data_IF_980075290841
#
_entry.id   IF_980075290841
#
_cell.length_a   1.000
_cell.length_b   1.000
_cell.length_c   1.000
_cell.angle_alpha   90.00
_cell.angle_beta   90.00
_cell.angle_gamma   90.00
#
_symmetry.space_group_name_H-M   'P 1'
#
loop_
_entity.id
_entity.type
_entity.pdbx_description
1 polymer ?
#
# COMPACT_ATOMS: atom_id res chain seq x y z
N UNK A 1 -21.92 -5.56 -16.99
CA UNK A 1 -21.84 -5.23 -15.77
C UNK A 1 -22.59 -3.18 -15.65
N UNK A 2 -23.73 -3.24 -15.08
CA UNK A 2 -23.35 -1.69 -14.38
C UNK A 2 -22.63 -1.21 -13.04
N UNK A 3 -22.79 -0.21 -12.98
CA UNK A 3 -21.62 0.15 -11.69
C UNK A 3 -22.34 1.55 -11.06
N UNK A 4 -23.07 1.70 -9.93
CA UNK A 4 -23.38 3.00 -9.43
C UNK A 4 -21.92 3.45 -8.39
N UNK A 5 -21.91 4.48 -8.09
CA UNK A 5 -21.29 5.13 -7.52
C UNK A 5 -22.08 5.73 -6.17
N UNK A 6 -21.63 5.32 -4.75
CA UNK A 6 -22.35 5.91 -3.80
C UNK A 6 -21.10 7.09 -3.40
N UNK A 7 -21.66 8.10 -3.23
CA UNK A 7 -21.40 8.82 -2.71
C UNK A 7 -21.38 9.57 -1.35
N UNK A 8 -20.40 9.45 -0.16
CA UNK A 8 -20.53 9.56 1.33
C UNK A 8 -20.94 11.23 1.66
N UNK A 9 -20.94 12.10 1.10
CA UNK A 9 -21.26 13.27 1.31
C UNK A 9 -22.86 13.28 1.21
N UNK A 10 -23.78 12.40 0.25
CA UNK A 10 -24.76 12.63 -0.42
C UNK A 10 -25.82 11.19 0.86
N UNK A 11 -24.82 10.29 1.15
CA UNK A 11 -25.38 9.43 2.58
C UNK A 11 -25.94 9.12 3.41
N UNK A 12 -26.66 8.63 3.61
CA UNK A 12 -26.99 8.52 5.39
C UNK A 12 -26.59 7.53 6.14
N UNK A 13 -25.53 6.45 5.22
CA UNK A 13 -24.96 5.77 6.48
C UNK A 13 -24.17 5.87 7.55
N UNK A 14 -24.37 5.10 8.52
CA UNK A 14 -24.03 5.66 9.41
C UNK A 14 -24.19 6.77 10.53
N UNK A 15 -25.53 7.45 10.02
CA UNK A 15 -26.38 8.93 10.74
C UNK A 15 -26.90 8.69 10.61
N UNK A 16 -28.35 8.12 9.94
CA UNK A 16 -29.50 7.83 10.40
C UNK A 16 -29.46 6.91 9.76
N UNK A 17 -28.94 5.71 9.18
CA UNK A 17 -29.18 4.41 9.14
C UNK A 17 -28.02 3.53 9.76
N UNK A 18 -28.81 2.42 10.31
CA UNK A 18 -27.19 1.24 10.99
C UNK A 18 -26.83 1.15 9.44
N UNK A 19 -25.06 1.09 10.05
CA UNK A 19 -24.49 0.29 9.13
C UNK A 19 -24.96 -1.00 8.50
N UNK A 20 -25.25 -1.59 9.10
CA UNK A 20 -26.02 -3.50 9.46
C UNK A 20 -27.24 -3.14 8.17
N UNK A 21 -27.80 -2.39 8.54
CA UNK A 21 -29.12 -2.53 8.09
C UNK A 21 -29.33 -1.12 5.94
N UNK A 22 -28.10 -0.66 5.95
CA UNK A 22 -27.17 -0.08 4.91
C UNK A 22 -26.86 -1.39 4.11
N UNK A 23 -25.88 -2.48 4.72
CA UNK A 23 -25.64 -3.60 4.31
C UNK A 23 -26.37 -4.25 3.64
N UNK A 24 -27.65 -4.97 4.31
CA UNK A 24 -28.96 -5.54 4.12
C UNK A 24 -29.33 -4.55 2.83
N UNK A 25 -30.03 -3.44 2.46
CA UNK A 25 -30.28 -2.83 1.13
C UNK A 25 -29.60 -3.06 0.11
N UNK A 26 -28.05 -2.56 -0.06
CA UNK A 26 -27.33 -2.99 -0.90
C UNK A 26 -27.00 -3.92 -1.34
N UNK A 27 -27.16 -5.19 -0.84
CA UNK A 27 -26.83 -6.66 -1.20
C UNK A 27 -28.12 -7.24 -1.69
N UNK A 28 -29.53 -6.54 -1.68
CA UNK A 28 -30.58 -6.53 -2.40
C UNK A 28 -30.82 -5.89 -3.69
N UNK A 29 -30.01 -5.00 -3.92
CA UNK A 29 -29.73 -4.00 -5.23
C UNK A 29 -28.72 -4.37 -5.69
N UNK A 30 -27.19 -4.66 -5.60
CA UNK A 30 -25.93 -4.98 -6.25
C UNK A 30 -25.59 -6.55 -6.37
N UNK A 31 -24.98 -7.13 -6.90
CA UNK A 31 -23.98 -8.35 -6.76
C UNK A 31 -22.95 -8.60 -6.06
N UNK A 32 -22.53 -7.32 -5.79
CA UNK A 32 -20.93 -7.04 -4.78
C UNK A 32 -21.47 -5.55 -4.67
N UNK A 33 -20.20 -5.29 -3.80
CA UNK A 33 -20.17 -3.72 -2.92
C UNK A 33 -18.40 -3.62 -3.38
N UNK A 34 -17.94 -2.50 -3.52
CA UNK A 34 -16.50 -2.41 -3.60
C UNK A 34 -16.25 -1.07 -2.61
N UNK A 35 -15.86 -1.10 -1.34
CA UNK A 35 -15.64 0.13 -0.29
C UNK A 35 -14.36 0.64 -0.50
N UNK A 36 -13.97 1.45 -0.23
CA UNK A 36 -13.03 2.49 0.00
C UNK A 36 -13.36 4.01 0.76
N UNK A 37 -12.84 3.53 1.46
CA UNK A 37 -12.77 4.63 2.66
C UNK A 37 -11.80 4.47 3.95
N UNK A 38 -12.50 4.58 5.28
CA UNK A 38 -11.27 5.02 6.52
C UNK A 38 -11.25 4.11 7.06
N UNK A 39 -12.51 3.59 8.04
CA UNK A 39 -12.45 2.58 9.28
C UNK A 39 -12.51 1.12 8.43
N UNK A 40 -11.65 0.34 9.00
CA UNK A 40 -11.87 -1.53 8.47
C UNK A 40 -13.32 -2.01 9.27
N UNK A 41 -13.64 -1.32 10.28
CA UNK A 41 -14.80 -1.84 10.65
C UNK A 41 -15.71 -1.93 10.09
N UNK A 42 -15.87 -0.89 9.19
CA UNK A 42 -17.04 -0.81 8.03
C UNK A 42 -16.96 -1.53 6.89
N UNK A 43 -15.86 -1.96 6.35
CA UNK A 43 -16.46 -2.94 5.09
C UNK A 43 -16.06 -4.08 5.91
N UNK A 44 -15.67 -4.63 7.27
CA UNK A 44 -15.98 -5.81 7.95
C UNK A 44 -17.77 -5.95 8.12
N UNK A 45 -18.13 -4.98 8.61
CA UNK A 45 -19.55 -5.02 8.81
C UNK A 45 -20.28 -4.81 7.21
N UNK A 46 -20.11 -4.04 6.43
CA UNK A 46 -21.06 -4.81 4.98
C UNK A 46 -20.64 -6.32 4.32
N UNK A 47 -19.23 -6.49 4.42
CA UNK A 47 -19.59 -8.46 4.89
C UNK A 47 -19.75 -8.90 5.12
N UNK A 48 -20.05 -8.73 6.37
CA UNK A 48 -21.02 -9.65 7.51
C UNK A 48 -22.26 -9.53 7.16
N UNK A 49 -23.24 -8.49 6.37
CA UNK A 49 -24.39 -8.25 6.25
C UNK A 49 -25.28 -7.64 5.36
N UNK A 50 -24.78 -7.69 4.08
CA UNK A 50 -24.66 -7.79 2.72
C UNK A 50 -25.50 -8.54 2.04
N UNK A 51 -24.39 -9.89 2.35
CA UNK A 51 -25.24 -11.34 1.57
C UNK A 51 -24.35 -11.78 0.28
N UNK A 52 -23.71 -10.42 -0.52
CA UNK A 52 -22.92 -10.60 -1.29
C UNK A 52 -21.41 -10.67 -1.25
N UNK A 53 -20.66 -10.23 -2.45
CA UNK A 53 -19.26 -10.38 -2.22
C UNK A 53 -19.07 -9.01 -1.79
N UNK A 54 -17.84 -8.40 -0.71
CA UNK A 54 -17.71 -7.30 -0.58
C UNK A 54 -16.02 -6.93 -0.65
N UNK A 55 -15.39 -5.91 -1.43
CA UNK A 55 -14.34 -5.94 -2.11
C UNK A 55 -13.72 -4.98 -1.25
N UNK A 56 -12.50 -4.92 -0.39
CA UNK A 56 -12.21 -3.71 0.79
C UNK A 56 -10.89 -2.63 -0.85
N UNK A 57 -11.74 -1.79 -1.11
CA UNK A 57 -10.90 -1.27 -2.40
C UNK A 57 -9.96 -0.55 -1.43
N UNK A 58 -10.24 0.26 -0.26
CA UNK A 58 -8.83 0.91 1.14
C UNK A 58 -9.42 1.21 1.90
N UNK A 59 -8.86 0.80 3.38
CA UNK A 59 -9.23 1.12 4.07
C UNK A 59 -8.00 1.85 5.27
N UNK A 60 -8.19 2.55 6.02
CA UNK A 60 -6.90 3.24 6.77
C UNK A 60 -5.68 2.09 7.31
N UNK A 61 -6.45 0.85 7.56
CA UNK A 61 -5.53 -0.15 7.69
C UNK A 61 -4.79 -1.47 6.43
N UNK A 62 -5.56 -1.19 5.63
CA UNK A 62 -5.49 -2.10 4.96
C UNK A 62 -6.04 -1.17 2.73
N UNK A 63 -4.93 -1.86 2.07
CA UNK A 63 -5.07 -1.58 1.04
C UNK A 63 -4.73 -2.92 -0.15
N UNK A 64 -6.15 -4.40 0.66
CA UNK A 64 -5.32 -5.49 -0.47
C UNK A 64 -5.64 -5.65 -1.74
N UNK A 65 -6.43 -5.00 -2.29
CA UNK A 65 -6.32 -4.60 -3.97
C UNK A 65 -5.45 -4.54 -4.68
N UNK A 66 -4.83 -3.24 -3.80
CA UNK A 66 -3.07 -3.52 -4.21
C UNK A 66 -1.92 -3.91 -4.32
N UNK A 67 -1.85 -4.68 -2.97
CA UNK A 67 -1.18 -5.93 -2.74
C UNK A 67 -1.49 -6.99 -4.03
N UNK A 68 -2.31 -7.17 -4.45
CA UNK A 68 -2.44 -8.22 -5.74
C UNK A 68 -2.05 -7.72 -6.68
N UNK A 69 -2.19 -6.25 -7.22
CA UNK A 69 -1.32 -5.57 -8.62
C UNK A 69 0.27 -5.68 -8.24
N UNK A 70 0.67 -5.40 -7.19
CA UNK A 70 2.09 -5.48 -7.41
C UNK A 70 2.73 -6.77 -6.71
N UNK A 71 1.94 -8.02 -6.36
CA UNK A 71 2.44 -9.12 -6.69
C UNK A 71 2.25 -9.95 -7.70
N UNK A 72 1.32 -9.68 -8.97
CA UNK A 72 1.34 -9.62 -10.30
C UNK A 72 2.17 -8.91 -10.88
N UNK A 73 3.20 -7.52 -10.60
CA UNK A 73 3.81 -6.94 -11.12
C UNK A 73 5.59 -7.88 -10.83
N UNK A 74 5.58 -8.01 -9.25
CA UNK A 74 6.62 -8.37 -9.08
C UNK A 74 6.96 -10.02 -9.70
N UNK A 75 5.55 -10.95 -10.21
CA UNK A 75 5.75 -12.53 -10.82
C UNK A 75 6.10 -12.12 -12.18
N UNK A 76 5.68 -10.92 -13.22
CA UNK A 76 6.10 -10.58 -14.21
C UNK A 76 7.47 -10.20 -14.33
N UNK A 77 8.15 -9.86 -13.38
CA UNK A 77 9.65 -9.36 -13.36
C UNK A 77 10.30 -10.71 -12.62
N UNK A 78 9.92 -11.63 -11.89
CA UNK A 78 10.91 -12.22 -11.17
C UNK A 78 10.44 -13.38 -11.49
N UNK A 79 9.22 -14.36 -11.75
CA UNK A 79 8.25 -15.46 -12.46
C UNK A 79 7.47 -16.03 -10.89
N UNK A 80 6.75 -16.79 -11.25
CA UNK A 80 5.73 -16.94 -10.06
C UNK A 80 6.22 -17.59 -8.77
N UNK A 81 7.40 -18.12 -8.54
CA UNK A 81 8.25 -18.63 -7.12
C UNK A 81 8.42 -17.34 -6.47
N UNK A 82 8.25 -16.76 -5.35
CA UNK A 82 8.09 -15.34 -4.54
C UNK A 82 9.41 -15.97 -3.54
N UNK A 83 8.93 -17.21 -3.05
CA UNK A 83 9.77 -17.37 -1.62
C UNK A 83 11.23 -16.87 -1.86
N UNK A 84 11.38 -16.36 -0.33
CA UNK A 84 12.56 -15.74 -0.27
C UNK A 84 13.08 -14.80 -0.73
N UNK A 85 12.32 -13.61 -1.96
CA UNK A 85 12.51 -12.92 -2.55
C UNK A 85 12.16 -11.65 -1.51
N UNK A 86 12.99 -10.56 -1.24
CA UNK A 86 13.31 -9.56 -0.33
C UNK A 86 12.45 -8.62 -0.97
N UNK A 87 11.38 -7.94 -0.14
CA UNK A 87 10.52 -6.59 -0.27
C UNK A 87 10.65 -5.41 0.99
N UNK A 88 11.82 -4.58 0.88
CA UNK A 88 11.17 -3.68 1.70
C UNK A 88 10.75 -2.43 1.28
N UNK A 89 10.02 -2.02 2.57
CA UNK A 89 8.62 -0.47 2.61
C UNK A 89 10.01 0.24 2.99
N UNK A 90 10.06 1.15 2.41
CA UNK A 90 11.00 2.42 3.10
C UNK A 90 9.82 3.85 3.42
N UNK A 91 9.96 4.42 4.74
CA UNK A 91 9.15 5.19 5.30
C UNK A 91 8.61 4.99 6.23
N UNK A 92 7.21 5.46 6.61
CA UNK A 92 5.97 5.34 7.27
C UNK A 92 5.26 3.93 7.03
N UNK A 93 5.92 3.26 7.73
CA UNK A 93 5.88 1.43 7.96
C UNK A 93 4.38 1.08 8.49
N UNK A 94 3.82 1.93 9.07
CA UNK A 94 2.49 2.38 9.90
C UNK A 94 1.10 2.21 8.68
N UNK A 95 1.71 2.81 7.98
CA UNK A 95 0.15 2.55 6.68
C UNK A 95 -0.22 1.76 5.99
N UNK A 96 -1.39 1.89 5.51
CA UNK A 96 -2.20 0.68 4.65
C UNK A 96 -1.43 -0.15 4.20
N UNK A 97 -0.65 0.51 3.03
CA UNK A 97 0.06 -0.43 2.21
C UNK A 97 1.54 -0.60 3.07
N UNK A 98 1.85 -0.45 3.25
CA UNK A 98 3.20 -1.37 4.13
C UNK A 98 2.70 -2.50 5.30
N UNK A 99 1.69 -2.25 5.87
CA UNK A 99 0.67 -3.31 6.65
C UNK A 99 0.18 -4.85 5.33
N UNK A 100 -0.09 -3.85 4.45
CA UNK A 100 -0.97 -5.03 3.40
C UNK A 100 0.40 -5.68 2.81
N UNK A 101 1.54 -5.20 2.45
CA UNK A 101 2.66 -5.70 1.73
C UNK A 101 3.19 -7.07 2.81
N UNK A 102 3.30 -6.57 4.17
CA UNK A 102 3.83 -7.60 5.62
C UNK A 102 3.02 -8.80 5.04
N UNK A 103 1.46 -8.83 5.32
CA UNK A 103 0.65 -9.77 5.42
C UNK A 103 0.79 -10.13 4.02
N UNK A 104 0.99 -10.21 3.05
CA UNK A 104 1.03 -10.43 1.45
C UNK A 104 2.18 -11.42 1.40
N UNK A 105 2.91 -10.75 1.85
CA UNK A 105 4.53 -11.07 1.65
C UNK A 105 4.91 -12.62 2.62
N UNK A 106 4.31 -12.32 4.27
CA UNK A 106 3.95 -13.51 4.86
C UNK A 106 3.03 -14.75 4.44
N UNK A 107 2.37 -14.67 3.87
CA UNK A 107 1.28 -15.86 2.96
C UNK A 107 2.37 -16.38 2.17
N UNK A 108 2.80 -15.32 1.04
CA UNK A 108 3.56 -16.32 -0.11
C UNK A 108 5.37 -16.99 0.00
N UNK A 109 5.40 -16.41 1.52
CA UNK A 109 6.92 -17.29 1.64
C UNK A 109 7.93 -16.09 1.38
N UNK A 110 7.42 -14.60 1.21
CA UNK A 110 8.77 -13.68 1.02
C UNK A 110 9.31 -12.99 2.39
N UNK A 111 10.26 -12.45 2.09
CA UNK A 111 11.07 -11.85 3.21
C UNK A 111 10.64 -10.34 2.91
N UNK A 112 10.26 -9.91 3.83
CA UNK A 112 9.45 -8.56 4.09
C UNK A 112 10.62 -7.84 5.37
N UNK A 113 10.68 -6.52 5.01
CA UNK A 113 11.21 -5.73 5.61
C UNK A 113 10.85 -4.27 5.57
N UNK A 114 10.25 -4.23 7.07
CA UNK A 114 9.80 -2.76 7.06
C UNK A 114 10.72 -1.85 7.48
N UNK A 115 11.51 -0.43 6.92
CA UNK A 115 12.21 0.17 7.04
C UNK A 115 11.82 1.73 7.46
N UNK A 116 11.94 1.83 8.61
CA UNK A 116 11.26 3.26 8.99
C UNK A 116 11.76 3.79 10.22
N UNK A 117 11.21 5.05 10.68
CA UNK A 117 12.19 5.52 11.87
C UNK A 117 10.90 4.36 13.31
N UNK A 118 11.92 4.64 14.58
CA UNK A 118 11.10 3.57 15.30
C UNK A 118 9.62 3.87 15.50
N UNK A 119 9.30 4.99 15.56
CA UNK A 119 8.09 5.56 15.54
C UNK A 119 6.75 5.05 14.90
N UNK A 120 7.59 4.47 13.49
CA UNK A 120 6.60 4.72 12.53
C UNK A 120 6.90 3.16 12.08
N UNK A 121 7.08 2.34 12.56
CA UNK A 121 6.73 0.92 12.59
C UNK A 121 5.85 0.50 12.53
N UNK A 122 5.22 -0.60 12.43
CA UNK A 122 4.32 -1.41 11.97
C UNK A 122 4.05 -2.05 13.61
N UNK A 123 2.20 -2.02 13.63
CA UNK A 123 1.73 -2.57 15.32
C UNK A 123 2.11 -4.00 15.48
N UNK A 124 2.89 -3.93 16.68
CA UNK A 124 3.32 -5.31 17.44
C UNK A 124 2.19 -6.54 17.27
N UNK A 125 0.69 -5.88 17.40
CA UNK A 125 -0.04 -6.99 17.40
C UNK A 125 -0.04 -7.62 15.80
N UNK A 126 0.52 -6.57 14.66
CA UNK A 126 0.01 -7.38 13.63
C UNK A 126 1.53 -8.04 13.28
N UNK A 127 2.82 -7.14 13.50
CA UNK A 127 3.83 -8.44 13.38
C UNK A 127 4.01 -9.61 13.65
N UNK A 128 3.33 -9.72 15.29
CA UNK A 128 3.08 -10.97 15.71
C UNK A 128 2.27 -11.97 15.06
N UNK A 129 1.30 -11.81 14.50
CA UNK A 129 0.21 -12.01 13.23
C UNK A 129 0.78 -12.57 11.98
N UNK A 130 1.77 -11.66 11.44
CA UNK A 130 2.67 -11.65 10.37
C UNK A 130 3.33 -12.84 10.26
N UNK A 131 4.36 -13.02 11.94
CA UNK A 131 5.08 -14.09 11.95
C UNK A 131 4.77 -15.02 12.18
N UNK A 132 3.41 -14.92 13.02
CA UNK A 132 2.78 -16.86 13.17
C UNK A 132 2.25 -17.15 11.86
N UNK A 133 1.65 -16.52 10.88
CA UNK A 133 1.63 -17.12 9.49
C UNK A 133 3.06 -17.12 8.80
N UNK A 134 4.07 -16.47 9.17
CA UNK A 134 5.59 -17.23 8.30
C UNK A 134 6.15 -18.33 8.75
N UNK A 135 6.12 -18.74 9.95
CA UNK A 135 6.03 -20.35 10.93
C UNK A 135 5.83 -21.12 9.65
N UNK A 136 4.80 -21.03 9.10
CA UNK A 136 4.02 -22.32 7.84
C UNK A 136 4.52 -21.86 6.49
N UNK A 137 5.06 -20.80 6.45
CA UNK A 137 5.44 -19.88 4.94
C UNK A 137 6.91 -20.38 4.51
N UNK A 138 7.92 -20.19 5.83
CA UNK A 138 8.90 -19.77 5.49
C UNK A 138 9.47 -18.76 5.31
N UNK A 139 8.40 -17.32 5.48
CA UNK A 139 8.39 -15.76 5.04
C UNK A 139 9.37 -15.42 6.50
N UNK A 140 10.07 -14.33 6.20
CA UNK A 140 10.55 -13.46 7.29
C UNK A 140 10.49 -12.21 7.60
N UNK A 141 9.88 -11.90 8.43
CA UNK A 141 9.67 -10.23 8.71
C UNK A 141 10.23 -9.56 9.54
N UNK A 142 11.70 -8.64 8.92
CA UNK A 142 12.02 -8.04 9.63
C UNK A 142 11.63 -6.63 9.62
N UNK A 143 12.01 -5.91 10.92
CA UNK A 143 11.90 -4.18 11.25
C UNK A 143 13.09 -3.82 11.32
N UNK A 144 13.42 -2.60 10.27
CA UNK A 144 14.91 -2.00 10.84
C UNK A 144 14.88 -0.48 11.02
N UNK A 145 15.09 0.02 11.77
CA UNK A 145 15.43 2.04 11.35
C UNK A 145 16.68 1.95 10.55
N UNK A 146 17.08 1.20 9.80
CA UNK A 146 18.58 1.51 9.27
C UNK A 146 18.59 1.37 7.67
N UNK A 147 18.20 2.59 6.96
CA UNK A 147 17.72 2.27 5.44
C UNK A 147 19.16 1.11 4.71
N UNK A 148 20.15 1.75 4.95
CA UNK A 148 20.96 0.53 4.56
C UNK A 148 21.07 -1.00 4.66
N UNK A 149 20.93 -1.09 5.65
CA UNK A 149 20.01 -2.53 6.17
C UNK A 149 18.93 -3.07 5.47
N UNK A 150 18.02 -2.02 5.30
CA UNK A 150 17.05 -2.47 4.76
C UNK A 150 17.03 -2.53 3.27
N UNK A 151 17.59 -2.09 2.92
CA UNK A 151 18.20 -2.22 0.52
C UNK A 151 19.08 -3.15 0.65
N UNK A 152 20.01 -3.58 1.49
CA UNK A 152 20.92 -4.70 1.55
C UNK A 152 20.11 -6.04 0.79
N UNK A 153 20.64 -6.81 -0.03
CA UNK A 153 19.83 -7.85 -0.73
C UNK A 153 18.50 -7.82 -1.48
N UNK A 154 18.01 -6.44 -1.08
CA UNK A 154 16.39 -6.19 -1.54
C UNK A 154 16.45 -6.37 -3.17
N UNK A 155 15.06 -7.94 -3.47
CA UNK A 155 14.86 -7.83 -5.12
C UNK A 155 13.68 -6.71 -5.15
N UNK A 156 12.99 -5.88 -4.38
CA UNK A 156 11.71 -5.34 -4.28
C UNK A 156 12.13 -3.46 -3.60
N UNK A 157 11.83 -2.65 -3.65
CA UNK A 157 12.17 -1.68 -3.19
C UNK A 157 10.57 -0.77 -3.37
N UNK A 158 10.30 -0.46 -2.45
CA UNK A 158 9.16 -0.10 -2.36
C UNK A 158 8.78 1.27 -1.05
N UNK A 159 7.85 1.97 -1.61
CA UNK A 159 7.74 3.20 -0.76
C UNK A 159 6.21 4.26 -0.94
N UNK A 160 5.75 4.85 0.31
CA UNK A 160 4.41 5.49 -0.11
C UNK A 160 4.60 7.03 -0.03
N UNK A 161 3.67 7.97 -0.10
CA UNK A 161 3.49 9.39 0.45
C UNK A 161 4.08 9.15 1.84
N UNK A 162 5.06 10.62 2.53
CA UNK A 162 5.13 10.95 3.37
C UNK A 162 4.51 11.45 4.47
N UNK A 163 2.61 11.64 3.56
CA UNK A 163 1.98 12.21 4.52
C UNK A 163 0.38 11.80 3.85
N UNK A 164 0.17 10.79 4.25
CA UNK A 164 -1.37 9.80 4.41
C UNK A 164 -2.39 11.01 3.92
N UNK A 165 -3.63 10.75 2.80
CA UNK A 165 -4.84 11.51 2.51
C UNK A 165 -5.64 11.81 4.32
N UNK A 166 -5.69 12.57 4.02
CA UNK A 166 -6.71 13.46 5.72
C UNK A 166 -5.97 13.48 6.59
N UNK A 167 -4.43 13.49 6.64
CA UNK A 167 -3.87 14.04 7.76
C UNK A 167 -3.72 15.58 7.28
N UNK A 168 -3.36 16.35 8.42
CA UNK A 168 -3.12 17.63 8.34
C UNK A 168 -1.91 18.30 7.94
N UNK A 169 -1.41 19.15 7.07
CA UNK A 169 -0.40 19.37 5.98
C UNK A 169 0.48 20.48 6.80
N UNK A 170 0.17 20.14 8.18
CA UNK A 170 1.05 21.12 9.56
C UNK A 170 2.02 20.06 9.51
N UNK A 171 1.59 18.74 9.50
CA UNK A 171 2.78 17.03 9.81
C UNK A 171 3.68 17.63 8.76
N UNK A 172 3.98 17.86 7.58
CA UNK A 172 5.02 18.26 6.47
C UNK A 172 6.44 18.02 7.40
N UNK A 173 6.50 19.52 7.75
CA UNK A 173 7.79 19.12 8.75
C UNK A 173 8.54 18.29 9.89
N UNK A 174 7.72 17.70 10.77
CA UNK A 174 7.80 16.66 11.79
C UNK A 174 7.96 15.38 10.32
N UNK A 175 7.38 15.46 9.32
CA UNK A 175 7.56 13.84 8.18
C UNK A 175 8.41 14.10 7.35
N UNK A 176 9.13 15.32 6.99
CA UNK A 176 10.06 15.30 6.30
C UNK A 176 11.70 15.01 7.21
N UNK A 177 11.47 15.71 8.39
CA UNK A 177 12.26 15.78 9.27
C UNK A 177 12.89 13.89 9.78
N UNK A 178 11.55 13.17 9.78
CA UNK A 178 11.58 11.59 9.93
C UNK A 178 11.99 10.32 8.82
N UNK A 179 11.62 11.24 7.61
CA UNK A 179 11.45 10.26 6.38
C UNK A 179 12.24 10.55 5.46
N UNK A 180 13.12 12.02 5.41
CA UNK A 180 14.26 12.16 4.58
C UNK A 180 15.14 11.08 5.07
N UNK A 181 15.61 10.33 5.86
CA UNK A 181 17.02 9.56 5.67
C UNK A 181 16.74 7.53 4.83
N UNK A 182 14.58 7.69 4.49
CA UNK A 182 14.26 6.84 3.71
C UNK A 182 13.81 7.02 2.38
N UNK A 183 14.41 8.12 1.90
CA UNK A 183 14.11 8.26 0.54
C UNK A 183 14.90 7.77 -0.43
N UNK A 184 13.62 6.69 -1.48
CA UNK A 184 14.47 5.85 -2.54
C UNK A 184 14.88 7.10 -3.56
N UNK A 185 16.30 6.61 -3.65
CA UNK A 185 17.39 7.34 -4.27
C UNK A 185 18.11 6.71 -4.59
N UNK A 186 18.98 6.90 -5.85
CA UNK A 186 20.23 6.45 -6.30
C UNK A 186 20.94 5.55 -5.53
N UNK A 187 21.49 6.60 -4.71
CA UNK A 187 22.30 5.69 -3.52
C UNK A 187 22.20 4.62 -2.82
N UNK A 188 20.74 4.69 -2.10
CA UNK A 188 19.52 3.91 -1.79
C UNK A 188 19.78 2.33 -2.44
N UNK A 189 18.74 2.80 -3.57
CA UNK A 189 18.80 1.74 -4.86
C UNK A 189 20.15 0.98 -5.12
N UNK A 190 21.25 1.64 -4.97
CA UNK A 190 22.70 1.19 -5.40
C UNK A 190 22.91 -0.12 -4.55
N UNK A 191 22.12 0.13 -3.41
CA UNK A 191 22.74 -0.72 -2.20
C UNK A 191 21.90 -2.22 -2.38
N UNK A 192 20.66 -2.02 -3.07
CA UNK A 192 19.80 -2.91 -3.68
C UNK A 192 20.18 -3.96 -4.43
N UNK A 193 20.06 -5.52 -4.86
CA UNK A 193 20.56 -6.20 -5.72
C UNK A 193 20.38 -5.26 -7.36
N UNK A 194 21.69 -5.51 -8.13
CA UNK A 194 21.18 -4.85 -9.53
C UNK A 194 20.22 -4.90 -10.08
N UNK A 195 19.13 -6.23 -9.99
CA UNK A 195 18.01 -6.65 -10.54
C UNK A 195 17.15 -6.36 -9.93
N UNK A 196 16.99 -5.21 -8.60
CA UNK A 196 16.01 -4.52 -8.07
C UNK A 196 15.14 -4.18 -8.66
N UNK A 197 13.90 -3.97 -8.63
CA UNK A 197 12.52 -3.17 -8.83
C UNK A 197 12.56 -1.77 -8.18
N UNK A 198 12.05 -0.76 -8.85
CA UNK A 198 10.87 -0.34 -7.67
C UNK A 198 9.39 0.03 -7.85
N UNK A 199 8.47 -0.02 -6.91
CA UNK A 199 7.25 0.39 -6.91
C UNK A 199 6.95 1.35 -6.11
N UNK A 200 5.72 1.77 -6.28
CA UNK A 200 5.12 2.80 -5.62
C UNK A 200 3.20 2.62 -5.99
N UNK A 201 2.64 2.53 -4.89
CA UNK A 201 1.15 2.51 -5.58
C UNK A 201 0.31 3.67 -6.01
N UNK A 202 0.94 5.10 -6.18
CA UNK A 202 0.68 5.87 -6.74
C UNK A 202 -0.39 6.96 -5.80
N UNK A 203 -0.68 8.16 -5.62
CA UNK A 203 0.39 9.26 -6.71
C UNK A 203 1.83 9.50 -6.14
N UNK A 204 2.70 9.88 -6.28
CA UNK A 204 4.08 9.97 -5.68
C UNK A 204 4.45 11.40 -5.98
N UNK A 205 5.11 11.85 -5.14
CA UNK A 205 5.56 13.52 -5.26
C UNK A 205 7.04 13.25 -5.25
N UNK A 206 7.56 12.61 -6.70
CA UNK A 206 8.92 12.70 -7.09
C UNK A 206 9.71 13.63 -7.74
N UNK A 207 8.43 14.89 -8.06
CA UNK A 207 9.05 16.02 -8.78
C UNK A 207 8.66 17.44 -8.21
N UNK A 208 8.57 18.63 -8.94
CA UNK A 208 7.92 19.62 -8.25
C UNK A 208 6.60 20.21 -9.65
N UNK A 209 6.31 19.30 -10.03
CA UNK A 209 5.07 19.48 -11.24
C UNK A 209 3.82 19.79 -10.58
N UNK A 210 3.55 19.15 -9.68
CA UNK A 210 2.17 19.02 -8.72
C UNK A 210 1.92 20.04 -7.46
N UNK A 211 1.30 20.74 -7.02
CA UNK A 211 0.71 21.63 -6.44
C UNK A 211 1.44 21.62 -5.26
N UNK A 212 1.41 20.94 -4.72
CA UNK A 212 1.83 19.73 -3.40
C UNK A 212 3.12 20.17 -3.73
N UNK A 213 3.64 19.55 -4.36
CA UNK A 213 5.35 19.25 -4.69
C UNK A 213 5.90 20.82 -4.61
N UNK A 214 5.69 21.63 -5.49
CA UNK A 214 5.87 23.02 -5.64
C UNK A 214 5.69 23.92 -4.11
N UNK A 215 4.67 23.47 -3.35
CA UNK A 215 4.53 24.15 -2.11
C UNK A 215 5.75 23.50 -1.06
N UNK A 216 5.89 22.30 -1.15
CA UNK A 216 6.98 21.47 -0.30
C UNK A 216 8.24 22.49 -0.68
N UNK A 217 8.60 22.21 -2.06
CA UNK A 217 10.10 22.95 -2.51
C UNK A 217 9.94 24.73 -1.97
N UNK A 218 8.62 25.23 -1.82
CA UNK A 218 8.82 27.18 -1.63
C UNK A 218 9.26 26.73 -0.02
N UNK A 219 8.71 25.86 0.91
CA UNK A 219 8.50 25.75 2.49
C UNK A 219 9.65 25.08 2.87
N UNK A 220 10.91 24.29 2.10
CA UNK A 220 11.65 23.30 3.00
C UNK A 220 12.58 22.61 1.70
N UNK A 221 12.63 23.76 0.77
CA UNK A 221 13.87 23.29 -0.58
C UNK A 221 13.69 21.78 -0.76
N UNK A 222 13.15 21.19 -0.95
CA UNK A 222 12.92 19.70 -1.38
C UNK A 222 12.38 19.51 -2.74
N UNK A 223 13.30 19.53 -3.98
CA UNK A 223 12.77 18.97 -4.69
C UNK A 223 11.71 17.58 -5.23
N UNK A 224 11.97 16.87 -4.37
CA UNK A 224 11.37 15.65 -4.16
C UNK A 224 11.25 15.03 -2.76
N UNK A 225 10.34 13.72 -2.37
CA UNK A 225 10.12 13.77 -1.51
C UNK A 225 10.04 12.03 -0.79
N UNK A 226 9.60 11.25 -1.21
CA UNK A 226 9.39 10.15 -1.17
C UNK A 226 10.57 9.10 -1.64
N UNK A 227 10.72 9.53 -3.09
CA UNK A 227 11.41 8.43 -3.95
C UNK A 227 11.73 10.32 -5.15
N UNK A 228 13.42 9.88 -5.42
CA UNK A 228 13.63 11.31 -6.49
C UNK A 228 13.27 10.55 -8.00
N UNK A 229 13.35 11.59 -8.53
CA UNK A 229 12.63 11.53 -10.03
C UNK A 229 13.94 10.42 -10.99
N UNK A 230 14.62 10.43 -10.63
CA UNK A 230 15.32 9.54 -11.29
C UNK A 230 15.30 8.13 -11.42
N UNK A 231 15.19 8.08 -10.13
CA UNK A 231 14.37 6.33 -9.59
C UNK A 231 13.42 6.24 -10.09
N UNK A 232 12.15 7.11 -9.81
CA UNK A 232 11.28 7.15 -10.47
C UNK A 232 10.76 7.14 -11.88
N UNK A 233 11.93 7.50 -12.88
CA UNK A 233 11.63 7.03 -14.03
C UNK A 233 12.76 6.63 -14.72
N UNK A 234 13.48 5.74 -13.32
CA UNK A 234 14.27 4.84 -13.62
C UNK A 234 14.20 3.67 -14.54
N UNK A 235 14.81 2.72 -15.32
CA UNK A 235 15.09 1.31 -16.24
C UNK A 235 14.59 0.71 -14.79
N UNK A 236 14.76 0.78 -13.45
CA UNK A 236 13.60 -0.22 -12.47
C UNK A 236 12.82 -0.10 -11.80
N UNK A 237 11.94 1.16 -12.48
CA UNK A 237 10.57 1.98 -11.81
C UNK A 237 9.78 0.70 -12.53
N UNK A 238 8.55 0.34 -11.87
CA UNK A 238 7.45 -0.85 -12.68
C UNK A 238 6.09 -0.18 -12.25
N UNK A 239 6.02 1.07 -11.63
CA UNK A 239 4.56 2.19 -10.91
C UNK A 239 3.62 2.04 -11.71
N UNK A 240 3.87 2.27 -13.44
CA UNK A 240 2.97 2.13 -14.58
C UNK A 240 2.35 0.75 -14.53
N UNK A 241 3.56 0.04 -14.23
CA UNK A 241 3.08 -1.67 -14.70
C UNK A 241 2.09 -1.97 -13.39
N UNK A 242 2.44 -1.43 -12.78
CA UNK A 242 1.84 -1.97 -11.38
C UNK A 242 0.79 -0.93 -11.58
N UNK A 243 -0.09 0.25 -11.95
CA UNK A 243 -0.95 0.45 -12.03
C UNK A 243 -1.74 0.40 -12.71
N UNK A 244 -1.32 -0.50 -14.20
CA UNK A 244 -2.12 -1.14 -15.08
C UNK A 244 -2.49 -2.52 -14.96
N UNK A 245 -1.69 -3.20 -14.17
CA UNK A 245 -2.05 -4.99 -13.16
C UNK A 245 -3.39 -4.31 -12.11
N UNK A 246 -3.43 -3.47 -11.41
CA UNK A 246 -4.60 -2.72 -10.71
C UNK A 246 -5.54 -3.35 -11.45
N UNK A 247 -5.87 -2.59 -12.62
CA UNK A 247 -7.04 -2.66 -13.78
C UNK A 247 -7.15 -4.40 -13.70
N UNK A 248 -6.31 -5.21 -14.10
CA UNK A 248 -6.42 -6.54 -14.63
C UNK A 248 -6.75 -7.51 -13.27
N UNK A 249 -6.19 -7.09 -11.88
CA UNK A 249 -6.42 -8.26 -10.85
C UNK A 249 -7.75 -7.76 -10.56
N UNK A 250 -8.34 -6.64 -10.43
CA UNK A 250 -9.27 -6.37 -9.93
C UNK A 250 -10.74 -7.08 -10.33
N UNK A 251 -10.37 -6.92 -12.03
CA UNK A 251 -11.41 -7.61 -13.01
C UNK A 251 -11.21 -9.15 -12.61
N UNK A 252 -10.20 -9.82 -12.55
CA UNK A 252 -9.71 -11.10 -12.00
C UNK A 252 -10.49 -11.40 -10.81
N UNK A 253 -10.38 -10.50 -9.63
CA UNK A 253 -10.94 -10.84 -8.55
C UNK A 253 -12.77 -10.01 -8.39
N UNK A 254 -13.02 -10.01 -8.98
CA UNK A 254 -14.74 -9.76 -9.44
C UNK A 254 -14.93 -10.80 -10.45
N UNK A 255 -14.35 -11.49 -11.30
CA UNK A 255 -15.02 -12.59 -11.88
C UNK A 255 -15.06 -13.56 -11.35
N UNK A 256 -14.13 -13.88 -10.58
CA UNK A 256 -13.55 -15.31 -9.09
C UNK A 256 -15.07 -15.20 -8.22
N UNK A 257 -15.21 -14.07 -8.06
CA UNK A 257 -16.17 -13.64 -6.67
C UNK A 257 -17.36 -13.75 -6.87
N UNK A 258 -18.25 -13.33 -7.98
CA UNK A 258 -19.24 -12.89 -8.81
C UNK A 258 -19.69 -14.22 -9.50
N UNK A 259 -20.60 -14.72 -8.73
CA UNK A 259 -20.87 -15.99 -9.36
C UNK A 259 -22.18 -16.66 -10.00
#
# INVERSE_FOLDING_TARGET
MGVTFLDPASSQMGKKESLADTAKVLGRMYDGIEYRGFKQSVVEDLAKYSGVPVWNGLTDDFHPTQMLADILTIREEFGNDLRGRKLTFFGDARNNVANSLMVVCAKLGMHYCACGPKELLPADALVAKCRAVAEETGAVIELTDDPAQGAKDCDVAYTDIWLSMGEPAELWAQRIKLLRPYQVNKELMAMAKPTAIFLHCLPSFHDRETTVGEDIYQQFGLEAMEVTDDVFLGKQARQFQEAENRMHIIKAVMYATLK
#
